data_IF_861364894948
#
_entry.id   IF_861364894948
#
_cell.length_a   1.000
_cell.length_b   1.000
_cell.length_c   1.000
_cell.angle_alpha   90.00
_cell.angle_beta   90.00
_cell.angle_gamma   90.00
#
_symmetry.space_group_name_H-M   'P 1'
#
loop_
_entity.id
_entity.type
_entity.pdbx_description
1 polymer ?
#
# COMPACT_ATOMS: atom_id res chain seq x y z
N UNK A 1 12.63 -3.67 26.88
CA UNK A 1 14.26 -3.76 26.27
C UNK A 1 13.95 -2.72 24.80
N UNK A 2 15.30 -1.95 24.58
CA UNK A 2 15.09 -0.84 23.78
C UNK A 2 15.28 -1.92 22.84
N UNK A 3 14.55 -1.21 21.24
CA UNK A 3 15.21 -1.90 20.20
C UNK A 3 16.91 -1.40 20.00
N UNK A 4 17.62 -2.34 19.55
CA UNK A 4 18.62 -2.18 19.12
C UNK A 4 18.81 -1.20 17.89
N UNK A 5 19.74 -0.47 17.77
CA UNK A 5 19.86 0.41 16.27
C UNK A 5 20.83 -0.19 14.91
N UNK A 6 20.87 -2.14 15.29
CA UNK A 6 21.65 -2.67 14.24
C UNK A 6 20.46 -3.77 13.88
N UNK A 7 20.26 -3.88 12.51
CA UNK A 7 19.62 -4.78 11.92
C UNK A 7 20.00 -5.94 12.07
N UNK A 8 18.92 -6.66 12.14
CA UNK A 8 19.25 -8.18 12.59
C UNK A 8 20.76 -8.89 11.10
N UNK A 9 20.52 -8.60 10.25
CA UNK A 9 21.10 -8.89 9.01
C UNK A 9 22.37 -8.32 8.74
N UNK A 10 22.86 -7.27 9.65
CA UNK A 10 23.78 -6.12 8.88
C UNK A 10 23.01 -5.19 8.43
N UNK A 11 23.84 -4.13 7.68
CA UNK A 11 23.63 -3.03 6.59
C UNK A 11 23.19 -3.50 5.34
N UNK A 12 22.25 -3.07 5.14
CA UNK A 12 21.61 -3.65 3.39
C UNK A 12 22.65 -3.08 2.59
N UNK A 13 23.72 -3.88 1.88
CA UNK A 13 24.60 -3.37 1.17
C UNK A 13 24.13 -3.52 -0.34
N UNK A 14 24.29 -4.35 -1.34
CA UNK A 14 23.51 -3.74 -2.93
C UNK A 14 21.76 -3.87 -2.73
N UNK A 15 21.15 -2.68 -1.69
CA UNK A 15 19.83 -3.14 -1.71
C UNK A 15 18.75 -2.05 -2.52
N UNK A 16 17.85 -2.93 -2.96
CA UNK A 16 16.85 -1.45 -3.36
C UNK A 16 15.77 -1.31 -2.32
N UNK A 17 14.61 -0.08 -2.49
CA UNK A 17 13.54 -0.05 -1.33
C UNK A 17 12.67 -0.90 -2.27
N UNK A 18 11.91 -1.13 -2.00
CA UNK A 18 10.15 -2.01 -2.38
C UNK A 18 9.12 -1.27 -1.77
N UNK A 19 8.63 0.01 -2.08
CA UNK A 19 7.72 0.67 -1.27
C UNK A 19 6.54 -0.02 -1.92
N UNK A 20 6.14 -0.86 -1.11
CA UNK A 20 4.76 -1.78 -1.34
C UNK A 20 3.38 -1.02 -1.35
N UNK A 21 2.41 -0.91 -2.03
CA UNK A 21 1.14 -0.56 -2.56
C UNK A 21 0.73 0.69 -1.47
N UNK A 22 1.53 2.12 -1.76
CA UNK A 22 1.61 2.60 -0.85
C UNK A 22 0.09 4.31 -1.43
N UNK A 23 -0.85 3.35 -1.71
CA UNK A 23 -1.99 4.08 -2.44
C UNK A 23 -3.44 4.62 -1.59
N UNK A 24 -3.68 5.61 -2.46
CA UNK A 24 -5.02 6.01 -1.71
C UNK A 24 -6.09 5.30 -1.08
N UNK A 25 -5.92 4.26 -2.15
CA UNK A 25 -7.17 3.22 -2.03
C UNK A 25 -7.11 2.60 -0.71
N UNK A 26 -5.76 2.58 0.58
CA UNK A 26 -5.63 2.34 1.64
C UNK A 26 -5.84 3.16 2.38
N UNK A 27 -6.12 4.29 2.12
CA UNK A 27 -6.39 5.54 3.07
C UNK A 27 -7.59 5.46 3.55
N UNK A 28 -7.74 6.81 4.28
CA UNK A 28 -9.39 7.08 5.25
C UNK A 28 -10.14 7.27 4.44
N UNK A 29 -11.22 6.63 4.40
CA UNK A 29 -12.31 6.66 3.46
C UNK A 29 -13.29 5.39 2.71
N UNK A 30 -12.17 4.43 2.70
CA UNK A 30 -12.20 3.16 2.55
C UNK A 30 -12.34 1.69 3.23
N UNK A 31 -13.29 0.81 2.30
CA UNK A 31 -13.15 -0.45 3.68
C UNK A 31 -11.75 -1.01 3.66
N UNK A 32 -10.91 -0.81 2.85
CA UNK A 32 -9.98 -0.81 2.98
C UNK A 32 -8.68 0.15 3.63
N UNK A 33 -9.38 1.19 4.62
CA UNK A 33 -8.51 1.85 5.42
C UNK A 33 -7.32 1.60 6.41
N UNK A 34 -6.41 1.74 6.35
CA UNK A 34 -5.07 1.06 7.00
C UNK A 34 -4.97 2.56 7.81
N UNK A 35 -5.70 2.38 9.42
CA UNK A 35 -5.70 3.82 10.10
C UNK A 35 -4.08 4.26 10.68
N UNK A 36 -3.17 3.09 10.14
CA UNK A 36 -1.87 3.47 10.81
C UNK A 36 -0.94 4.25 9.32
N UNK A 37 -1.47 4.09 8.10
CA UNK A 37 -1.23 4.66 7.15
C UNK A 37 -0.36 6.09 7.28
N UNK A 38 -1.08 7.18 7.82
CA UNK A 38 -0.68 8.56 8.12
C UNK A 38 0.29 8.69 8.52
N UNK A 39 0.64 8.00 10.02
CA UNK A 39 1.62 7.57 10.40
C UNK A 39 3.28 6.95 10.00
N UNK A 40 3.34 5.89 9.33
CA UNK A 40 4.02 5.73 8.44
C UNK A 40 4.86 6.60 7.18
N UNK A 41 3.80 7.50 6.72
CA UNK A 41 4.07 8.04 5.46
C UNK A 41 5.55 9.05 5.46
N UNK A 42 5.33 9.75 6.58
CA UNK A 42 6.77 10.11 6.91
C UNK A 42 7.87 9.74 6.35
N UNK A 43 7.98 8.58 7.00
CA UNK A 43 9.16 7.57 7.01
C UNK A 43 9.37 7.09 5.65
N UNK A 44 8.14 6.96 4.76
CA UNK A 44 8.44 5.88 3.69
C UNK A 44 8.69 7.46 2.54
N UNK A 45 8.34 8.71 3.11
CA UNK A 45 9.17 9.65 2.27
C UNK A 45 10.43 10.30 2.14
N UNK A 46 10.61 9.90 3.79
CA UNK A 46 12.09 10.04 3.98
C UNK A 46 12.98 8.96 3.05
N UNK A 47 12.60 7.83 3.28
CA UNK A 47 13.14 6.98 2.78
C UNK A 47 13.41 6.60 1.09
N UNK A 48 12.36 6.72 0.06
CA UNK A 48 11.95 6.80 -1.01
C UNK A 48 12.68 8.22 -1.51
N UNK A 49 12.95 9.07 -0.56
CA UNK A 49 13.72 10.58 -1.43
C UNK A 49 15.29 10.64 -0.96
N UNK A 50 15.57 9.97 -0.08
CA UNK A 50 16.88 9.48 -0.29
C UNK A 50 17.81 9.09 -1.06
N UNK A 51 17.02 7.39 -1.69
CA UNK A 51 17.59 6.94 -2.90
C UNK A 51 16.33 6.86 -3.68
N UNK A 52 15.97 7.93 -4.58
CA UNK A 52 14.92 7.59 -5.84
C UNK A 52 15.35 6.74 -6.62
N UNK A 53 16.78 6.76 -7.19
CA UNK A 53 17.01 6.09 -8.27
C UNK A 53 17.15 4.45 -8.11
N UNK A 54 16.70 4.00 -6.80
CA UNK A 54 17.09 2.53 -5.78
C UNK A 54 15.69 2.33 -5.60
N UNK A 55 14.52 2.98 -5.86
CA UNK A 55 13.49 3.24 -5.21
C UNK A 55 12.92 2.52 -6.17
N UNK A 56 11.27 1.14 -6.09
CA UNK A 56 10.84 0.80 -6.49
C UNK A 56 9.44 1.07 -5.81
N UNK A 57 8.13 1.23 -6.46
CA UNK A 57 6.76 1.51 -6.32
C UNK A 57 6.30 0.33 -6.62
N UNK A 58 5.78 -0.16 -6.04
CA UNK A 58 4.66 -1.12 -6.71
C UNK A 58 2.81 -0.63 -6.44
N UNK A 59 2.33 -1.26 -7.66
CA UNK A 59 1.24 -0.80 -7.52
C UNK A 59 -0.53 -1.89 -7.89
N UNK A 60 -0.89 -2.40 -6.45
CA UNK A 60 -1.99 -3.10 -6.64
C UNK A 60 -2.75 -2.91 -7.31
N UNK A 61 -3.93 -3.78 -7.89
CA UNK A 61 -4.44 -3.36 -8.46
C UNK A 61 -5.46 -4.23 -8.70
N UNK A 62 -6.89 -3.34 -8.45
CA UNK A 62 -8.16 -4.26 -7.75
C UNK A 62 -8.45 -5.37 -8.87
N UNK A 63 -9.73 -6.22 -8.39
CA UNK A 63 -10.82 -6.71 -9.77
C UNK A 63 -11.56 -5.57 -10.11
N UNK A 64 -12.04 -5.87 -11.49
CA UNK A 64 -12.54 -5.01 -12.72
C UNK A 64 -14.01 -5.00 -11.72
N UNK A 65 -14.49 -6.13 -10.88
CA UNK A 65 -16.22 -5.71 -10.63
C UNK A 65 -15.76 -7.45 -9.59
N UNK A 66 -16.51 -7.27 -8.79
CA UNK A 66 -17.65 -8.05 -7.55
C UNK A 66 -17.44 -9.88 -8.55
N UNK A 67 -16.79 -10.79 -7.85
CA UNK A 67 -16.49 -12.25 -8.59
C UNK A 67 -15.63 -12.02 -9.83
N UNK A 68 -15.02 -11.17 -10.32
CA UNK A 68 -13.71 -11.44 -11.57
C UNK A 68 -12.86 -11.61 -11.07
N UNK A 69 -12.63 -12.11 -9.55
CA UNK A 69 -11.21 -12.38 -9.22
C UNK A 69 -10.84 -13.81 -9.50
N UNK A 70 -9.96 -14.14 -9.43
CA UNK A 70 -9.37 -15.88 -9.75
C UNK A 70 -9.36 -16.12 -8.59
N UNK A 71 -9.74 -17.98 -8.25
CA UNK A 71 -9.18 -18.19 -7.32
C UNK A 71 -10.14 -17.65 -6.18
N UNK A 72 -9.01 -17.37 -4.67
CA UNK A 72 -9.84 -16.84 -3.19
C UNK A 72 -10.25 -15.19 -3.72
N UNK A 73 -9.53 -15.04 -4.62
CA UNK A 73 -9.71 -13.73 -4.94
C UNK A 73 -11.52 -13.39 -5.41
N UNK A 74 -12.28 -14.27 -6.01
CA UNK A 74 -13.73 -14.58 -6.12
C UNK A 74 -14.33 -13.70 -5.31
N UNK A 75 -14.15 -14.71 -4.26
CA UNK A 75 -14.96 -14.54 -3.07
C UNK A 75 -14.56 -13.47 -1.95
N UNK A 76 -12.85 -13.08 -2.39
CA UNK A 76 -12.65 -11.76 -1.89
C UNK A 76 -13.41 -10.64 -2.18
N UNK A 77 -13.67 -10.56 -3.63
CA UNK A 77 -14.18 -9.43 -4.03
C UNK A 77 -15.72 -9.41 -3.85
N UNK A 78 -16.41 -10.68 -3.99
CA UNK A 78 -17.86 -10.95 -3.42
C UNK A 78 -17.82 -10.20 -2.04
N UNK A 79 -17.01 -10.43 -1.49
CA UNK A 79 -17.12 -9.57 0.13
C UNK A 79 -16.49 -8.21 0.04
N UNK A 80 -15.87 -7.72 -0.70
CA UNK A 80 -15.64 -5.95 -0.50
C UNK A 80 -15.69 -6.08 -1.64
N UNK A 81 -16.80 -6.01 -2.55
CA UNK A 81 -17.51 -5.20 -3.77
C UNK A 81 -17.56 -3.55 -3.77
N UNK A 82 -17.30 -3.29 -2.92
CA UNK A 82 -16.57 -1.53 -2.93
C UNK A 82 -15.71 -1.08 -3.10
N UNK A 83 -14.61 -2.39 -3.10
CA UNK A 83 -13.16 -1.79 -3.27
C UNK A 83 -12.42 -2.70 -4.35
N UNK A 84 -13.66 -2.30 -5.26
CA UNK A 84 -13.18 -2.95 -7.15
C UNK A 84 -12.45 -1.52 -8.12
N UNK A 85 -12.47 -1.69 -9.57
CA UNK A 85 -12.15 -0.41 -10.08
C UNK A 85 -12.99 -0.08 -10.85
N UNK A 86 -14.12 -0.47 -10.59
CA UNK A 86 -15.40 -0.14 -11.28
C UNK A 86 -16.35 0.83 -10.23
N UNK A 87 -15.79 0.52 -8.97
CA UNK A 87 -16.40 0.98 -7.59
C UNK A 87 -16.17 2.70 -7.36
N UNK A 88 -17.04 3.52 -7.33
CA UNK A 88 -17.10 4.86 -7.22
C UNK A 88 -15.68 5.06 -6.38
N UNK A 89 -16.21 4.50 -4.89
CA UNK A 89 -15.13 4.78 -3.69
C UNK A 89 -13.78 4.94 -3.58
N UNK A 90 -13.38 4.16 -4.72
CA UNK A 90 -11.69 4.28 -4.38
C UNK A 90 -11.23 4.88 -5.56
N UNK A 91 -12.04 5.85 -6.39
CA UNK A 91 -11.33 6.56 -6.74
C UNK A 91 -11.83 8.31 -6.46
N UNK A 92 -12.62 8.35 -5.70
CA UNK A 92 -12.95 9.56 -5.12
C UNK A 92 -12.60 9.99 -3.50
N UNK A 93 -11.35 9.45 -3.27
CA UNK A 93 -10.88 9.66 -2.38
C UNK A 93 -10.22 11.16 -1.89
N UNK A 94 -10.32 12.15 -1.07
CA UNK A 94 -10.10 13.29 -1.16
C UNK A 94 -8.79 13.84 -1.21
N UNK A 95 -8.46 14.36 -2.29
CA UNK A 95 -6.81 15.11 -2.77
C UNK A 95 -5.82 15.28 -1.71
N UNK A 96 -6.33 15.90 -0.40
CA UNK A 96 -5.46 16.25 0.66
C UNK A 96 -5.07 14.95 1.64
N UNK A 97 -3.79 14.29 1.11
CA UNK A 97 -3.00 13.81 2.41
C UNK A 97 -1.75 14.10 2.31
#
# INVERSE_FOLDING_TARGET
MSKGDELRYGAPGNAVHICVDMQRMFAIGTDWTMPWLSRVLPNVVAITSAHPERTIFTRFIPAQSPGQGVGMWRRYYERWDSMTELAPVVWTAPRGI
#
